data_IF_697962501867
#
_entry.id   IF_697962501867
#
_cell.length_a   1.000
_cell.length_b   1.000
_cell.length_c   1.000
_cell.angle_alpha   90.00
_cell.angle_beta   90.00
_cell.angle_gamma   90.00
#
_symmetry.space_group_name_H-M   'P 1'
#
loop_
_entity.id
_entity.type
_entity.pdbx_description
1 polymer ?
#
# COMPACT_ATOMS: atom_id res chain seq x y z
N UNK A 1 28.53 69.09 23.33
CA UNK A 1 27.31 69.16 23.12
C UNK A 1 26.38 68.40 23.58
N UNK A 2 25.22 68.83 23.91
CA UNK A 2 24.77 69.73 23.90
C UNK A 2 23.36 69.15 22.25
N UNK A 3 21.66 68.60 22.43
CA UNK A 3 21.09 69.93 23.09
C UNK A 3 19.52 68.29 23.31
N UNK A 4 18.92 68.15 24.36
CA UNK A 4 17.82 68.70 24.67
C UNK A 4 16.24 68.38 23.64
N UNK A 5 15.46 67.84 24.22
CA UNK A 5 14.28 67.85 25.50
C UNK A 5 13.48 66.55 24.69
N UNK A 6 12.38 66.11 24.81
CA UNK A 6 11.35 66.71 26.07
C UNK A 6 10.06 67.31 25.81
N UNK A 7 9.03 67.32 25.78
CA UNK A 7 7.75 65.75 26.56
C UNK A 7 6.66 66.05 25.80
N UNK A 8 5.10 65.47 25.94
CA UNK A 8 4.38 66.23 27.28
C UNK A 8 2.81 65.25 27.13
N UNK A 9 2.04 65.14 27.71
CA UNK A 9 0.76 64.58 27.83
C UNK A 9 -0.11 65.43 28.99
N UNK A 10 -1.70 65.16 28.97
CA UNK A 10 -2.85 63.95 28.59
C UNK A 10 -3.78 64.30 28.07
N UNK A 11 -4.30 62.86 27.65
CA UNK A 11 -6.42 62.45 28.12
C UNK A 11 -7.43 63.82 27.60
N UNK A 12 -8.27 62.52 26.90
CA UNK A 12 -9.78 63.23 27.33
C UNK A 12 -10.40 61.83 26.55
N UNK A 13 -11.66 61.42 27.55
CA UNK A 13 -12.76 60.65 27.08
C UNK A 13 -14.02 60.82 28.54
N UNK A 14 -14.83 60.17 28.57
CA UNK A 14 -15.89 59.43 28.00
C UNK A 14 -17.27 59.54 27.20
N UNK A 15 -18.47 58.94 26.60
CA UNK A 15 -19.56 58.91 27.08
C UNK A 15 -20.33 58.06 25.80
N UNK A 16 -21.31 57.32 25.43
CA UNK A 16 -22.27 56.17 27.10
C UNK A 16 -23.08 56.01 26.30
N UNK A 17 -23.85 54.75 26.30
CA UNK A 17 -25.28 53.95 26.72
C UNK A 17 -25.22 52.42 26.54
N UNK A 18 -25.71 51.01 27.27
CA UNK A 18 -26.67 51.02 27.67
C UNK A 18 -27.80 50.62 26.99
N UNK A 19 -28.88 49.49 27.25
CA UNK A 19 -28.29 48.61 28.22
C UNK A 19 -29.51 47.50 28.47
N UNK A 20 -29.40 46.31 29.00
CA UNK A 20 -29.91 45.12 29.35
C UNK A 20 -31.34 44.51 29.00
N UNK A 21 -31.59 43.34 28.31
CA UNK A 21 -32.92 42.94 28.37
C UNK A 21 -33.58 41.86 29.33
N UNK A 22 -35.04 41.64 29.52
CA UNK A 22 -35.89 40.71 30.00
C UNK A 22 -37.45 40.50 29.39
N UNK A 23 -38.39 39.70 29.69
CA UNK A 23 -37.88 38.68 30.23
C UNK A 23 -39.16 37.40 29.82
N UNK A 24 -39.69 36.54 31.34
CA UNK A 24 -40.92 35.70 30.52
C UNK A 24 -42.20 35.89 30.88
N UNK A 25 -43.36 35.10 30.07
CA UNK A 25 -43.78 34.34 30.75
C UNK A 25 -45.05 33.98 29.71
N UNK A 26 -45.29 32.49 30.12
CA UNK A 26 -46.56 31.61 29.44
C UNK A 26 -48.15 32.51 29.22
N UNK A 27 -48.62 31.38 28.00
CA UNK A 27 -50.02 32.03 28.29
C UNK A 27 -51.00 30.61 27.15
N UNK A 28 -52.39 29.97 27.64
CA UNK A 28 -52.91 28.93 27.01
C UNK A 28 -53.49 29.10 26.01
N UNK A 29 -54.39 27.83 25.36
CA UNK A 29 -55.10 27.01 24.61
C UNK A 29 -56.49 27.38 24.75
N UNK A 30 -57.53 26.89 24.20
CA UNK A 30 -57.34 26.04 22.81
C UNK A 30 -58.52 26.02 21.30
N UNK A 31 -58.42 24.93 20.39
CA UNK A 31 -59.17 24.58 19.72
C UNK A 31 -60.01 25.38 18.78
N UNK A 32 -60.62 25.06 16.98
CA UNK A 32 -61.12 23.45 16.95
C UNK A 32 -61.15 23.77 15.19
N UNK A 33 -60.56 22.42 14.59
CA UNK A 33 -61.12 22.12 13.65
C UNK A 33 -61.75 22.35 12.44
N UNK A 34 -61.68 22.66 10.85
CA UNK A 34 -62.05 22.05 10.17
C UNK A 34 -60.84 21.92 8.72
N UNK A 35 -61.49 21.23 7.45
CA UNK A 35 -60.60 20.67 6.49
C UNK A 35 -61.85 20.84 5.00
N UNK A 36 -60.44 21.16 3.85
CA UNK A 36 -59.85 20.66 2.72
C UNK A 36 -61.56 20.55 1.81
N UNK A 37 -61.39 21.11 0.61
CA UNK A 37 -60.53 21.85 -0.30
C UNK A 37 -60.26 23.11 -0.88
N UNK A 38 -60.05 23.57 -2.09
CA UNK A 38 -59.52 22.97 -3.32
C UNK A 38 -59.04 24.55 -4.31
N UNK A 39 -57.94 24.43 -4.96
CA UNK A 39 -57.53 24.87 -5.87
C UNK A 39 -57.89 26.31 -5.90
N UNK A 40 -56.33 26.97 -6.24
CA UNK A 40 -55.85 26.86 -7.59
C UNK A 40 -54.70 27.63 -7.66
N UNK A 41 -53.72 27.28 -8.13
CA UNK A 41 -52.23 28.65 -8.49
C UNK A 41 -51.56 29.13 -7.67
N UNK A 42 -50.43 28.25 -7.56
CA UNK A 42 -49.23 28.60 -7.05
C UNK A 42 -47.91 29.63 -8.19
N UNK A 43 -47.95 30.47 -7.53
CA UNK A 43 -47.24 31.47 -8.43
C UNK A 43 -45.61 31.36 -7.94
N UNK A 44 -45.16 31.37 -8.71
CA UNK A 44 -43.25 30.80 -8.15
C UNK A 44 -42.47 31.71 -7.61
N UNK A 45 -42.50 32.46 -6.40
CA UNK A 45 -41.71 33.34 -5.74
C UNK A 45 -40.21 31.92 -5.73
N UNK A 46 -38.89 33.06 -6.08
CA UNK A 46 -37.73 32.42 -6.19
C UNK A 46 -37.20 31.84 -4.61
N UNK A 47 -36.93 30.60 -4.46
CA UNK A 47 -35.55 30.40 -3.43
C UNK A 47 -34.86 29.14 -3.95
N UNK A 48 -33.60 29.21 -3.59
CA UNK A 48 -32.75 28.18 -3.60
C UNK A 48 -31.99 27.68 -4.62
N UNK A 49 -32.38 28.51 -6.46
CA UNK A 49 -31.94 27.75 -7.26
C UNK A 49 -30.10 27.41 -7.84
N UNK A 50 -28.91 27.80 -7.02
CA UNK A 50 -28.05 27.88 -7.94
C UNK A 50 -27.66 26.05 -7.63
N UNK A 51 -27.63 25.80 -6.65
CA UNK A 51 -27.36 24.23 -6.14
C UNK A 51 -28.25 23.21 -7.33
N UNK A 52 -29.25 23.07 -7.32
CA UNK A 52 -30.12 22.07 -8.21
C UNK A 52 -29.53 22.11 -9.60
N UNK A 53 -29.68 23.56 -10.34
CA UNK A 53 -29.03 23.64 -11.76
C UNK A 53 -27.60 22.56 -11.58
N UNK A 54 -26.78 22.84 -10.87
CA UNK A 54 -25.39 22.31 -10.59
C UNK A 54 -25.62 20.62 -10.93
N UNK A 55 -26.72 20.24 -10.15
CA UNK A 55 -27.01 19.12 -9.86
C UNK A 55 -27.54 17.95 -11.38
N UNK A 56 -28.24 18.74 -12.05
CA UNK A 56 -28.79 18.00 -13.53
C UNK A 56 -27.57 18.40 -14.21
N UNK A 57 -26.48 19.47 -14.75
CA UNK A 57 -25.29 19.63 -15.07
C UNK A 57 -24.55 18.13 -14.91
N UNK A 58 -24.40 17.99 -13.24
CA UNK A 58 -22.77 16.98 -12.57
C UNK A 58 -24.53 15.27 -13.46
N UNK A 59 -25.28 15.34 -13.14
CA UNK A 59 -26.06 13.99 -13.67
C UNK A 59 -26.26 14.00 -15.31
N UNK A 60 -25.96 15.03 -15.85
CA UNK A 60 -26.00 15.01 -17.42
C UNK A 60 -24.61 14.85 -18.06
N UNK A 61 -23.71 15.11 -17.17
CA UNK A 61 -22.15 14.67 -17.51
C UNK A 61 -21.98 13.15 -17.02
N UNK A 62 -22.43 12.94 -15.98
CA UNK A 62 -22.00 11.46 -15.57
C UNK A 62 -23.37 10.64 -16.55
N UNK A 63 -24.21 11.09 -17.20
CA UNK A 63 -25.05 10.24 -18.21
C UNK A 63 -24.17 10.36 -19.92
N UNK A 64 -23.76 11.46 -20.13
CA UNK A 64 -22.53 11.27 -21.42
C UNK A 64 -21.55 10.42 -21.05
N UNK A 65 -21.04 10.44 -20.14
CA UNK A 65 -19.54 9.62 -19.61
C UNK A 65 -20.54 8.04 -19.28
N UNK A 66 -21.51 7.51 -18.57
CA UNK A 66 -22.00 6.00 -18.80
C UNK A 66 -22.17 5.99 -20.44
N UNK A 67 -23.10 6.79 -21.18
CA UNK A 67 -23.12 5.96 -22.62
C UNK A 67 -21.65 6.12 -23.54
N UNK A 68 -20.72 6.56 -23.01
CA UNK A 68 -19.18 6.31 -23.74
C UNK A 68 -18.72 5.70 -23.46
N UNK A 69 -18.60 4.82 -21.79
CA UNK A 69 -18.48 3.81 -21.67
C UNK A 69 -18.61 2.29 -21.96
N UNK A 70 -20.74 2.95 -21.94
CA UNK A 70 -21.54 1.47 -22.82
C UNK A 70 -20.89 1.40 -24.08
N UNK A 71 -19.79 2.52 -25.15
CA UNK A 71 -19.72 2.15 -26.35
C UNK A 71 -18.66 1.83 -26.10
N UNK A 72 -17.55 2.07 -25.17
CA UNK A 72 -16.39 1.23 -25.62
C UNK A 72 -16.21 -0.18 -24.91
N UNK A 73 -17.12 -0.73 -24.06
CA UNK A 73 -17.93 -1.95 -23.97
C UNK A 73 -18.12 -2.75 -25.17
N UNK A 74 -19.54 -2.35 -25.92
CA UNK A 74 -19.80 -2.56 -27.01
C UNK A 74 -18.70 -2.74 -28.18
N UNK A 75 -17.72 -2.12 -28.35
CA UNK A 75 -16.62 -2.16 -29.20
C UNK A 75 -15.94 -3.08 -28.68
N UNK A 76 -15.43 -3.28 -27.01
CA UNK A 76 -14.14 -4.32 -26.94
C UNK A 76 -15.29 -5.69 -27.40
N UNK A 77 -16.38 -5.68 -26.78
CA UNK A 77 -17.41 -6.97 -27.40
C UNK A 77 -17.41 -7.65 -28.28
N UNK A 78 -17.50 -6.66 -29.95
CA UNK A 78 -17.66 -6.77 -30.95
C UNK A 78 -16.13 -7.16 -31.13
N UNK A 79 -15.18 -6.49 -30.83
CA UNK A 79 -13.36 -6.86 -31.28
C UNK A 79 -13.18 -8.27 -30.88
N UNK A 80 -13.82 -8.89 -29.30
CA UNK A 80 -13.60 -10.46 -28.96
C UNK A 80 -14.48 -11.30 -29.61
N UNK A 81 -15.62 -10.94 -29.47
CA UNK A 81 -16.26 -11.93 -30.74
C UNK A 81 -15.77 -12.18 -32.12
N UNK A 82 -15.32 -10.74 -32.97
CA UNK A 82 -14.22 -11.19 -33.93
C UNK A 82 -13.24 -12.22 -33.83
N UNK A 83 -12.58 -11.83 -33.04
CA UNK A 83 -11.07 -12.12 -32.82
C UNK A 83 -11.13 -14.04 -32.38
N UNK A 84 -12.94 -14.13 -31.88
CA UNK A 84 -13.18 -15.92 -31.68
C UNK A 84 -14.03 -16.20 -33.26
N UNK A 85 -14.22 -15.31 -33.91
CA UNK A 85 -14.63 -15.63 -35.17
C UNK A 85 -13.37 -16.61 -36.42
N UNK A 86 -12.32 -15.16 -36.02
CA UNK A 86 -11.06 -15.45 -36.95
C UNK A 86 -10.27 -16.71 -36.22
N UNK A 87 -10.15 -17.25 -35.11
CA UNK A 87 -9.83 -18.29 -34.62
C UNK A 87 -10.30 -19.22 -35.34
N UNK A 88 -11.51 -19.34 -34.59
CA UNK A 88 -12.99 -20.66 -35.63
C UNK A 88 -12.68 -20.62 -37.01
N UNK A 89 -12.11 -19.60 -38.06
CA UNK A 89 -12.30 -19.69 -39.20
C UNK A 89 -11.12 -20.05 -39.99
N UNK A 90 -9.89 -20.18 -38.92
CA UNK A 90 -8.80 -20.19 -39.19
C UNK A 90 -8.20 -21.87 -38.78
N UNK A 91 -9.38 -22.28 -37.45
CA UNK A 91 -9.34 -24.11 -37.36
C UNK A 91 -9.90 -24.56 -38.49
N UNK A 92 -11.35 -23.96 -38.94
CA UNK A 92 -11.29 -24.42 -40.17
C UNK A 92 -10.75 -24.74 -41.27
N UNK A 93 -10.01 -23.74 -41.67
CA UNK A 93 -10.07 -23.76 -42.94
C UNK A 93 -8.33 -24.55 -42.57
N UNK A 94 -7.80 -24.63 -41.71
CA UNK A 94 -6.33 -25.79 -41.50
C UNK A 94 -6.99 -27.20 -41.26
N UNK A 95 -8.28 -27.41 -40.99
CA UNK A 95 -8.77 -28.41 -40.64
C UNK A 95 -9.06 -29.21 -42.38
N UNK A 96 -9.55 -28.46 -43.70
CA UNK A 96 -10.07 -28.38 -44.77
C UNK A 96 -8.77 -29.07 -45.64
N UNK A 97 -7.58 -28.19 -45.17
CA UNK A 97 -6.29 -27.88 -45.72
C UNK A 97 -5.88 -29.71 -45.26
N UNK A 98 -5.84 -30.07 -44.18
CA UNK A 98 -5.53 -31.28 -43.57
C UNK A 98 -6.34 -32.36 -44.62
N UNK A 99 -7.50 -32.22 -44.66
CA UNK A 99 -8.36 -33.59 -45.61
C UNK A 99 -8.25 -33.53 -46.72
N UNK A 100 -7.59 -31.98 -47.74
CA UNK A 100 -7.37 -31.95 -48.61
C UNK A 100 -6.16 -32.90 -49.26
N UNK A 101 -5.02 -32.71 -48.38
CA UNK A 101 -3.82 -33.27 -48.22
C UNK A 101 -3.82 -34.73 -48.22
N UNK A 102 -4.88 -35.45 -47.48
CA UNK A 102 -5.15 -37.04 -47.32
C UNK A 102 -5.64 -37.63 -49.01
N UNK A 103 -5.79 -36.50 -50.25
CA UNK A 103 -6.24 -37.03 -51.08
C UNK A 103 -5.11 -37.16 -52.38
N UNK A 104 -4.37 -36.92 -51.64
CA UNK A 104 -3.10 -36.75 -52.81
C UNK A 104 -1.83 -37.26 -52.08
N UNK A 105 -1.43 -38.37 -51.69
CA UNK A 105 0.20 -38.98 -52.65
C UNK A 105 0.10 -40.60 -51.66
N UNK A 106 0.56 -41.62 -52.84
CA UNK A 106 0.91 -42.94 -52.71
C UNK A 106 2.38 -42.66 -52.51
N UNK A 107 3.08 -43.71 -52.40
CA UNK A 107 4.76 -43.96 -51.97
C UNK A 107 5.98 -43.43 -51.13
N UNK A 108 6.15 -44.54 -50.07
CA UNK A 108 7.34 -43.94 -49.39
C UNK A 108 7.81 -43.37 -48.34
N UNK A 109 7.36 -43.96 -46.93
CA UNK A 109 8.33 -43.71 -45.60
C UNK A 109 9.65 -43.35 -45.98
N UNK A 110 10.43 -42.51 -45.14
CA UNK A 110 10.99 -42.14 -44.56
C UNK A 110 11.34 -41.34 -43.31
N UNK A 111 11.22 -40.74 -42.22
CA UNK A 111 11.59 -39.64 -41.22
C UNK A 111 11.08 -39.96 -39.68
N UNK A 112 11.55 -40.20 -38.86
CA UNK A 112 11.31 -40.17 -37.57
C UNK A 112 10.31 -39.56 -36.99
N UNK A 113 9.47 -40.21 -36.43
CA UNK A 113 8.24 -39.43 -35.33
C UNK A 113 9.05 -39.22 -34.01
N UNK A 114 8.84 -38.20 -33.09
CA UNK A 114 7.48 -37.62 -32.47
C UNK A 114 7.54 -36.70 -31.39
N UNK A 115 6.68 -35.86 -31.18
CA UNK A 115 5.01 -35.69 -31.62
C UNK A 115 4.54 -34.46 -30.87
N UNK A 116 4.25 -33.39 -30.68
CA UNK A 116 3.22 -32.50 -30.25
C UNK A 116 1.84 -32.80 -29.64
N UNK A 117 2.14 -33.81 -28.55
CA UNK A 117 0.70 -34.08 -28.42
C UNK A 117 0.02 -32.93 -27.62
N UNK A 118 -1.34 -33.08 -27.57
CA UNK A 118 -2.26 -31.97 -26.85
C UNK A 118 -2.69 -32.42 -25.48
N UNK A 119 -1.68 -31.86 -24.98
CA UNK A 119 -1.24 -31.41 -23.51
C UNK A 119 -2.56 -30.82 -22.65
N UNK A 120 -2.98 -31.55 -22.07
CA UNK A 120 -4.06 -31.04 -20.74
C UNK A 120 -3.13 -30.09 -19.86
N UNK A 121 -3.52 -28.90 -19.09
CA UNK A 121 -2.68 -28.42 -18.68
C UNK A 121 -1.86 -28.87 -17.40
N UNK A 122 -0.36 -28.85 -17.56
CA UNK A 122 1.06 -29.27 -16.94
C UNK A 122 0.49 -29.27 -15.08
N UNK A 123 0.81 -30.19 -14.40
CA UNK A 123 0.71 -29.82 -13.37
C UNK A 123 1.70 -28.81 -12.74
N UNK A 124 0.56 -28.32 -11.65
CA UNK A 124 0.67 -26.65 -11.21
C UNK A 124 2.13 -26.54 -10.85
N UNK A 125 2.86 -27.38 -10.16
CA UNK A 125 4.26 -26.89 -9.88
C UNK A 125 5.31 -27.08 -10.87
N UNK A 126 5.02 -27.54 -12.21
CA UNK A 126 5.62 -27.80 -13.60
C UNK A 126 5.29 -26.45 -14.19
N UNK A 127 4.32 -25.49 -14.33
CA UNK A 127 3.93 -24.29 -14.72
C UNK A 127 4.88 -23.25 -14.36
N UNK A 128 5.30 -23.29 -12.94
CA UNK A 128 5.98 -22.18 -11.76
C UNK A 128 7.11 -22.33 -12.49
N UNK A 129 7.57 -23.11 -12.80
CA UNK A 129 9.19 -23.32 -12.95
C UNK A 129 9.58 -23.19 -14.76
N UNK A 130 8.06 -23.83 -15.93
CA UNK A 130 8.50 -22.93 -16.73
C UNK A 130 8.13 -21.34 -17.25
N UNK A 131 7.30 -21.04 -16.27
CA UNK A 131 7.38 -19.24 -16.65
C UNK A 131 8.14 -18.57 -16.26
N UNK A 132 9.59 -19.67 -14.68
CA UNK A 132 10.76 -18.44 -14.44
C UNK A 132 11.58 -18.98 -15.70
N UNK A 133 11.36 -20.16 -16.17
CA UNK A 133 12.30 -20.52 -17.09
C UNK A 133 12.15 -19.81 -18.22
N UNK A 134 11.28 -19.50 -18.96
CA UNK A 134 10.67 -18.70 -19.74
C UNK A 134 11.08 -17.54 -19.71
N UNK A 135 11.36 -16.56 -18.72
CA UNK A 135 11.26 -15.53 -17.75
C UNK A 135 9.84 -14.85 -17.92
N UNK A 136 8.86 -15.17 -18.23
CA UNK A 136 7.32 -14.61 -18.55
C UNK A 136 6.98 -13.83 -17.29
N UNK A 137 7.17 -12.73 -17.10
CA UNK A 137 7.17 -11.44 -15.76
C UNK A 137 5.65 -11.18 -16.08
N UNK A 138 4.89 -11.28 -17.20
CA UNK A 138 2.96 -11.12 -17.37
C UNK A 138 2.72 -12.46 -16.37
N UNK A 139 3.51 -13.72 -17.08
CA UNK A 139 2.66 -15.30 -16.95
C UNK A 139 2.61 -15.48 -15.57
N UNK A 140 3.80 -15.21 -14.86
CA UNK A 140 4.01 -15.91 -13.44
C UNK A 140 2.93 -15.10 -12.83
N UNK A 141 3.19 -13.20 -12.80
CA UNK A 141 1.85 -13.00 -12.34
C UNK A 141 0.39 -12.87 -12.25
N UNK A 142 0.12 -13.79 -13.34
CA UNK A 142 -1.01 -13.79 -13.86
C UNK A 142 -1.71 -15.54 -13.28
N UNK A 143 -0.99 -16.50 -13.37
CA UNK A 143 -0.75 -17.43 -12.67
C UNK A 143 -0.70 -17.44 -10.93
N UNK A 144 -0.12 -16.43 -10.61
CA UNK A 144 0.13 -16.75 -9.05
C UNK A 144 -1.26 -15.60 -8.54
N UNK A 145 -1.54 -14.71 -9.75
CA UNK A 145 -2.66 -14.08 -8.64
C UNK A 145 -4.10 -15.03 -8.91
N UNK A 146 -4.12 -16.04 -9.89
CA UNK A 146 -5.50 -16.97 -9.83
C UNK A 146 -4.88 -17.72 -8.73
N UNK A 147 -3.73 -18.09 -7.90
CA UNK A 147 -3.57 -19.32 -7.13
C UNK A 147 -3.43 -18.60 -5.71
N UNK A 148 -3.68 -17.22 -5.69
CA UNK A 148 -2.89 -16.47 -4.34
C UNK A 148 -3.78 -17.05 -3.08
N UNK A 149 -5.39 -16.99 -2.95
CA UNK A 149 -5.75 -16.90 -1.95
C UNK A 149 -5.31 -18.58 -1.31
N UNK A 150 -5.95 -19.78 -2.70
CA UNK A 150 -5.39 -20.95 -2.04
C UNK A 150 -4.51 -21.84 -1.77
N UNK A 151 -3.72 -21.36 -2.84
CA UNK A 151 -2.25 -21.87 -2.64
C UNK A 151 -0.97 -20.96 -2.73
N UNK A 152 -0.96 -20.28 -1.43
CA UNK A 152 -0.24 -19.16 -0.89
C UNK A 152 1.02 -19.87 -0.20
N UNK A 153 0.77 -20.99 0.56
CA UNK A 153 1.50 -21.77 1.22
C UNK A 153 2.42 -22.70 -0.23
N UNK A 154 1.87 -23.47 -0.66
CA UNK A 154 2.68 -23.87 -1.65
C UNK A 154 3.37 -23.21 -2.69
N UNK A 155 3.36 -21.32 -2.93
CA UNK A 155 3.54 -20.72 -3.59
C UNK A 155 4.90 -19.89 -2.77
N UNK A 156 5.17 -20.77 -1.80
CA UNK A 156 6.50 -19.67 -0.73
C UNK A 156 7.43 -21.43 -0.72
N UNK A 157 6.54 -22.47 -1.05
CA UNK A 157 7.61 -23.94 -1.18
C UNK A 157 7.88 -23.70 -2.86
N UNK A 158 7.08 -23.85 -3.81
CA UNK A 158 7.59 -24.29 -5.46
C UNK A 158 8.39 -22.76 -5.51
N UNK A 159 7.67 -21.59 -5.85
CA UNK A 159 8.60 -20.64 -6.10
C UNK A 159 10.43 -20.66 -5.96
N UNK A 160 10.54 -20.15 -5.08
CA UNK A 160 12.11 -20.18 -4.47
C UNK A 160 13.31 -21.24 -5.14
N UNK A 161 12.58 -22.36 -5.43
CA UNK A 161 13.01 -23.41 -6.54
C UNK A 161 13.41 -22.79 -7.94
N UNK A 162 11.87 -23.06 -8.39
CA UNK A 162 11.29 -22.07 -9.85
C UNK A 162 12.61 -21.10 -10.22
N UNK A 163 12.39 -19.82 -8.88
CA UNK A 163 13.12 -18.44 -9.42
C UNK A 163 14.50 -18.90 -9.82
N UNK A 164 15.06 -19.78 -9.56
CA UNK A 164 16.52 -20.62 -9.81
C UNK A 164 16.95 -21.03 -11.36
N UNK A 165 15.67 -21.26 -12.39
CA UNK A 165 15.39 -21.86 -13.50
C UNK A 165 15.75 -20.56 -14.25
N UNK A 166 15.45 -19.20 -13.94
CA UNK A 166 15.28 -18.57 -14.79
C UNK A 166 16.82 -17.82 -14.94
N UNK A 167 17.26 -17.13 -16.09
CA UNK A 167 18.51 -16.60 -16.61
C UNK A 167 19.13 -15.41 -15.94
N UNK A 168 18.35 -14.72 -15.42
CA UNK A 168 18.74 -13.56 -14.56
C UNK A 168 17.62 -13.12 -13.79
N UNK A 169 17.45 -13.96 -12.58
CA UNK A 169 16.29 -13.96 -11.40
C UNK A 169 16.29 -12.76 -11.27
N UNK A 170 16.97 -12.22 -10.97
CA UNK A 170 17.21 -10.90 -10.16
C UNK A 170 16.04 -9.63 -10.92
N UNK A 171 16.55 -9.82 -12.23
CA UNK A 171 16.09 -8.62 -13.19
C UNK A 171 14.70 -9.11 -13.81
N UNK A 172 13.89 -10.24 -13.42
CA UNK A 172 12.81 -11.16 -13.89
C UNK A 172 11.77 -10.56 -12.72
N UNK A 173 12.64 -11.08 -11.10
CA UNK A 173 11.37 -10.36 -10.35
C UNK A 173 11.31 -9.01 -10.24
N UNK A 174 12.15 -8.26 -10.57
CA UNK A 174 12.22 -6.66 -10.61
C UNK A 174 10.80 -6.04 -11.91
N UNK A 175 10.95 -6.87 -12.46
CA UNK A 175 10.00 -7.06 -13.79
C UNK A 175 8.60 -7.68 -13.13
N UNK A 176 8.34 -8.90 -12.71
CA UNK A 176 7.32 -9.17 -11.97
C UNK A 176 6.95 -8.18 -11.13
N UNK A 177 7.25 -7.21 -10.07
CA UNK A 177 6.98 -6.02 -9.75
C UNK A 177 6.77 -5.49 -10.38
N UNK A 178 6.72 -4.52 -11.03
CA UNK A 178 6.29 -3.88 -11.85
C UNK A 178 6.25 -2.32 -11.61
N UNK A 179 5.25 -1.38 -11.52
CA UNK A 179 5.10 -0.58 -11.29
C UNK A 179 3.91 -0.39 -9.69
N UNK A 180 3.16 -1.05 -9.40
CA UNK A 180 2.23 -0.92 -8.39
C UNK A 180 2.73 0.00 -7.33
N UNK A 181 3.53 0.18 -6.84
CA UNK A 181 4.62 0.96 -6.15
C UNK A 181 4.50 2.23 -6.10
N UNK A 182 3.85 3.00 -6.91
CA UNK A 182 4.01 4.36 -7.56
C UNK A 182 1.80 4.75 -7.04
N UNK A 183 1.61 3.61 -6.84
CA UNK A 183 0.01 3.84 -6.89
C UNK A 183 0.27 4.49 -5.19
N UNK A 184 -0.80 5.35 -4.79
CA UNK A 184 -1.22 5.90 -3.49
C UNK A 184 -1.98 5.06 -2.68
N UNK A 185 -2.12 5.23 -1.52
CA UNK A 185 -3.33 4.27 -0.70
C UNK A 185 -4.27 4.67 -1.17
N UNK A 186 -5.00 5.25 -1.63
CA UNK A 186 -6.53 5.46 -2.48
C UNK A 186 -6.40 4.54 -3.32
N UNK A 187 -5.48 3.53 -3.88
CA UNK A 187 -5.23 2.71 -4.94
C UNK A 187 -5.95 1.19 -4.54
N UNK A 188 -5.78 1.26 -3.33
CA UNK A 188 -5.63 -0.15 -2.19
C UNK A 188 -6.83 0.17 -1.30
N UNK A 189 -8.08 0.94 -1.65
CA UNK A 189 -9.29 0.90 -0.62
C UNK A 189 -9.85 -0.39 -0.75
N UNK A 190 -10.84 -1.09 0.36
CA UNK A 190 -11.41 -2.23 -0.18
C UNK A 190 -11.96 -2.65 -0.97
N UNK A 191 -11.88 -3.92 -1.33
CA UNK A 191 -12.72 -4.78 -2.97
C UNK A 191 -11.84 -3.95 -4.04
N UNK A 192 -10.91 -3.14 -3.85
CA UNK A 192 -9.64 -3.14 -5.25
C UNK A 192 -8.94 -4.27 -5.93
N UNK A 193 -9.44 -4.22 -6.98
CA UNK A 193 -8.60 -5.78 -7.87
C UNK A 193 -7.44 -5.24 -7.82
N UNK A 194 -6.77 -4.22 -7.22
CA UNK A 194 -5.10 -4.00 -7.21
C UNK A 194 -4.23 -4.54 -5.90
N UNK A 195 -5.38 -4.78 -4.74
CA UNK A 195 -4.93 -5.81 -3.75
C UNK A 195 -4.32 -7.25 -3.91
N UNK A 196 -4.62 -8.05 -4.69
CA UNK A 196 -4.02 -9.27 -5.06
C UNK A 196 -3.11 -9.23 -5.60
N UNK A 197 -3.15 -8.18 -6.22
CA UNK A 197 -1.89 -7.82 -7.47
C UNK A 197 -0.77 -7.96 -6.65
N UNK A 198 -0.92 -6.23 -5.81
CA UNK A 198 0.15 -5.93 -4.87
C UNK A 198 0.48 -7.24 -3.99
N UNK A 199 -0.59 -8.41 -3.08
CA UNK A 199 0.19 -9.04 -2.28
C UNK A 199 1.04 -10.03 -3.16
N UNK A 200 0.92 -10.68 -4.51
CA UNK A 200 1.17 -11.75 -5.69
C UNK A 200 2.73 -11.05 -6.38
N UNK A 201 2.61 -9.79 -6.21
CA UNK A 201 4.43 -8.63 -6.23
C UNK A 201 5.06 -9.01 -4.80
N UNK A 202 4.80 -8.65 -3.58
CA UNK A 202 5.05 -9.09 -2.51
C UNK A 202 5.58 -10.55 -2.19
N UNK A 203 4.93 -11.24 -2.33
CA UNK A 203 5.16 -13.13 -2.36
C UNK A 203 6.25 -13.26 -3.90
N UNK A 204 6.48 -12.77 -4.54
CA UNK A 204 7.80 -13.06 -5.30
C UNK A 204 8.93 -12.31 -4.93
N UNK A 205 8.83 -10.92 -4.22
CA UNK A 205 9.84 -10.50 -3.71
C UNK A 205 10.34 -11.42 -2.39
N UNK A 206 9.27 -11.85 -1.85
CA UNK A 206 9.70 -12.90 -0.43
C UNK A 206 10.36 -14.20 -0.97
N UNK A 207 9.22 -14.72 -1.91
CA UNK A 207 10.20 -16.01 -2.42
C UNK A 207 11.49 -15.57 -3.21
N UNK A 208 11.91 -15.00 -3.64
CA UNK A 208 13.13 -14.47 -4.61
C UNK A 208 14.26 -14.37 -2.99
N UNK A 209 13.80 -13.59 -1.81
CA UNK A 209 14.63 -13.72 -0.45
C UNK A 209 15.09 -15.18 -0.08
N UNK A 210 13.64 -16.15 0.15
CA UNK A 210 13.98 -17.62 0.26
C UNK A 210 14.53 -18.19 -0.53
N UNK A 211 14.77 -17.67 -2.05
CA UNK A 211 16.18 -18.25 -2.76
C UNK A 211 17.46 -17.82 -2.74
N UNK A 212 17.62 -16.63 -2.37
CA UNK A 212 18.76 -16.45 -1.80
C UNK A 212 19.74 -17.76 -0.88
N UNK A 213 20.90 -17.52 -1.38
CA UNK A 213 22.39 -18.49 -0.41
C UNK A 213 22.67 -16.90 0.17
N UNK A 214 22.49 -16.82 1.77
CA UNK A 214 23.74 -15.76 2.30
C UNK A 214 24.98 -15.80 1.97
N UNK A 215 25.54 -16.91 1.60
CA UNK A 215 27.19 -17.30 1.72
C UNK A 215 27.23 -16.70 0.04
N UNK A 216 27.00 -16.51 -0.87
CA UNK A 216 27.15 -16.44 -2.27
C UNK A 216 26.88 -14.86 -2.36
N UNK A 217 27.90 -14.54 -3.05
CA UNK A 217 27.73 -12.97 -3.97
C UNK A 217 26.25 -13.21 -4.55
N UNK A 218 25.63 -12.07 -4.53
CA UNK A 218 24.44 -11.51 -5.59
C UNK A 218 24.97 -10.52 -6.61
N UNK A 219 24.96 -11.09 -8.15
CA UNK A 219 25.17 -10.41 -9.42
C UNK A 219 24.05 -9.77 -9.70
N UNK A 220 23.72 -8.06 -9.17
CA UNK A 220 22.78 -7.42 -9.43
C UNK A 220 22.79 -6.29 -10.17
N UNK A 221 24.13 -6.46 -10.52
CA UNK A 221 24.80 -5.07 -10.99
C UNK A 221 23.93 -4.58 -12.30
N UNK A 222 23.58 -4.57 -13.06
CA UNK A 222 22.85 -4.98 -14.13
C UNK A 222 21.20 -4.29 -13.89
N UNK A 223 21.23 -4.28 -12.84
CA UNK A 223 19.32 -3.57 -12.25
C UNK A 223 19.63 -3.53 -10.83
N UNK A 224 20.42 -2.67 -10.45
CA UNK A 224 20.80 -1.56 -9.43
C UNK A 224 20.42 -0.56 -9.35
N UNK A 225 20.88 0.41 -10.32
CA UNK A 225 20.59 1.47 -10.23
C UNK A 225 18.74 1.53 -10.58
N UNK A 226 18.10 0.90 -11.34
CA UNK A 226 16.60 0.70 -11.39
C UNK A 226 15.74 0.39 -10.36
N UNK A 227 15.79 -0.57 -9.27
CA UNK A 227 15.99 -1.05 -7.96
C UNK A 227 15.95 0.18 -7.19
N UNK A 228 16.99 0.89 -7.37
CA UNK A 228 17.00 2.15 -6.05
C UNK A 228 16.24 2.82 -6.41
N UNK A 229 16.00 3.51 -7.87
CA UNK A 229 14.91 4.58 -8.68
C UNK A 229 13.65 4.03 -8.33
N UNK A 230 13.21 2.51 -8.38
CA UNK A 230 11.73 2.13 -7.67
C UNK A 230 11.89 2.37 -6.38
N UNK A 231 12.62 1.80 -5.35
CA UNK A 231 13.23 1.69 -4.09
C UNK A 231 12.76 3.72 -3.50
N UNK A 232 13.97 4.74 -3.70
CA UNK A 232 13.50 5.88 -3.94
C UNK A 232 12.32 6.63 -4.13
N UNK A 233 11.95 5.99 -5.28
CA UNK A 233 10.21 6.75 -5.76
C UNK A 233 9.21 5.89 -4.66
N UNK A 234 9.37 4.56 -4.42
CA UNK A 234 8.36 4.61 -3.31
C UNK A 234 8.20 5.14 -2.05
N UNK A 235 9.67 5.38 -1.64
CA UNK A 235 9.96 5.87 -0.25
C UNK A 235 9.33 7.63 -0.68
N UNK A 236 9.69 8.29 -1.76
CA UNK A 236 8.68 9.38 -1.84
C UNK A 236 7.51 9.53 -2.17
N UNK A 237 6.68 8.44 -2.47
CA UNK A 237 5.50 8.59 -2.64
C UNK A 237 4.69 8.49 -1.10
N UNK A 238 5.60 7.53 -0.43
CA UNK A 238 5.07 7.16 1.14
C UNK A 238 4.90 8.31 2.14
N UNK A 239 6.55 9.32 1.73
CA UNK A 239 6.77 10.23 2.86
C UNK A 239 5.58 11.41 2.89
N UNK A 240 5.43 11.49 1.23
CA UNK A 240 4.02 12.46 0.55
C UNK A 240 2.84 12.17 1.40
N UNK A 241 2.56 10.87 1.54
CA UNK A 241 1.70 10.46 2.21
C UNK A 241 1.24 10.39 3.62
N UNK A 242 2.17 11.58 4.79
CA UNK A 242 2.26 11.03 5.57
C UNK A 242 3.28 10.24 6.57
N UNK A 243 4.20 10.24 5.72
CA UNK A 243 5.94 9.91 6.64
C UNK A 243 5.85 7.95 6.21
N UNK A 244 6.85 7.33 6.57
CA UNK A 244 7.19 6.09 6.89
C UNK A 244 6.49 5.80 8.23
N UNK A 245 6.40 6.03 9.37
CA UNK A 245 5.88 5.70 10.68
C UNK A 245 4.34 6.04 11.01
N UNK A 246 3.68 6.64 9.58
CA UNK A 246 2.68 6.36 9.15
C UNK A 246 2.19 5.68 8.17
N UNK A 247 2.99 4.31 7.31
CA UNK A 247 2.74 4.00 6.74
C UNK A 247 1.85 2.71 6.63
N UNK A 248 1.34 2.19 5.91
CA UNK A 248 0.35 1.10 6.10
C UNK A 248 1.46 -0.27 6.10
N UNK A 249 0.65 -0.92 5.99
CA UNK A 249 1.67 -2.61 6.81
C UNK A 249 2.05 -3.54 5.39
N UNK A 250 0.87 -3.18 4.45
CA UNK A 250 1.88 -3.76 3.10
C UNK A 250 2.49 -3.23 2.04
N UNK A 251 2.81 -1.27 2.36
CA UNK A 251 3.29 -0.70 2.01
C UNK A 251 4.91 -0.71 2.48
N UNK A 252 4.69 -0.84 3.71
CA UNK A 252 6.13 -1.31 4.62
C UNK A 252 6.70 -2.22 4.41
N UNK A 253 5.95 -3.37 4.22
CA UNK A 253 6.21 -4.67 3.99
C UNK A 253 6.86 -4.94 2.54
N UNK A 254 5.87 -4.11 1.45
CA UNK A 254 6.52 -4.33 -0.23
C UNK A 254 7.99 -3.67 -0.04
N UNK A 255 8.11 -2.07 0.48
CA UNK A 255 9.35 -1.19 0.58
C UNK A 255 10.71 -2.36 1.25
N UNK A 256 10.38 -2.59 2.47
CA UNK A 256 11.12 -3.42 2.67
C UNK A 256 12.07 -4.78 2.36
N UNK A 257 11.07 -5.35 1.80
CA UNK A 257 11.26 -6.62 0.81
C UNK A 257 12.26 -5.89 -0.41
N UNK A 258 11.43 -4.86 -0.77
CA UNK A 258 12.32 -4.82 -2.66
C UNK A 258 13.57 -4.02 -1.81
N UNK A 259 14.18 -3.10 -0.77
CA UNK A 259 15.19 -3.26 -0.43
C UNK A 259 16.21 -4.11 0.03
N UNK A 260 15.19 -5.36 0.18
CA UNK A 260 16.20 -6.32 1.12
C UNK A 260 16.50 -6.98 -0.02
N UNK A 261 15.71 -7.23 -0.99
CA UNK A 261 15.95 -7.65 -2.27
C UNK A 261 17.13 -7.41 -3.48
N UNK A 262 17.07 -6.30 -3.09
CA UNK A 262 18.35 -5.55 -4.37
C UNK A 262 19.12 -4.57 -3.88
N UNK A 263 19.26 -4.27 -2.35
CA UNK A 263 19.77 -3.15 -1.67
C UNK A 263 19.54 -2.35 -1.17
N UNK A 264 19.92 -1.23 -0.37
CA UNK A 264 19.37 -0.15 0.74
C UNK A 264 19.92 1.28 0.02
N UNK A 265 19.18 1.61 -0.70
CA UNK A 265 19.62 3.33 -1.24
C UNK A 265 20.30 4.41 0.10
N UNK A 266 21.66 5.13 -0.55
CA UNK A 266 22.45 5.84 0.26
C UNK A 266 21.02 6.87 1.39
N UNK A 267 19.88 7.25 0.64
CA UNK A 267 18.78 8.25 0.72
C UNK A 267 17.99 7.02 1.86
N UNK A 268 18.41 6.15 2.88
CA UNK A 268 17.39 5.25 4.05
C UNK A 268 18.43 5.45 5.03
N UNK A 269 18.10 6.34 5.79
CA UNK A 269 18.51 6.14 7.25
C UNK A 269 18.05 4.79 8.24
N UNK A 270 19.08 4.59 9.23
CA UNK A 270 18.65 3.24 10.45
C UNK A 270 17.38 3.97 10.98
N UNK A 271 16.67 5.02 10.85
CA UNK A 271 15.71 5.44 11.39
C UNK A 271 14.61 4.97 10.32
N UNK A 272 14.49 5.39 8.66
CA UNK A 272 13.92 5.06 8.03
C UNK A 272 13.60 3.15 8.05
N UNK A 273 14.70 2.78 8.39
CA UNK A 273 14.56 1.35 8.01
C UNK A 273 13.62 0.70 9.42
N UNK A 274 13.86 1.42 10.52
CA UNK A 274 13.17 1.45 12.19
C UNK A 274 11.63 1.31 11.73
N UNK A 275 11.10 2.48 11.25
CA UNK A 275 9.69 2.42 10.98
C UNK A 275 8.78 1.71 10.21
N UNK A 276 9.72 0.43 8.69
CA UNK A 276 9.44 -0.24 8.17
C UNK A 276 9.37 -1.13 8.84
N UNK A 277 10.03 -2.00 9.12
CA UNK A 277 10.40 -3.25 10.23
C UNK A 277 9.53 -3.03 11.30
N UNK A 278 8.87 -1.96 11.73
CA UNK A 278 8.07 -2.22 13.09
C UNK A 278 6.41 -2.02 12.16
N UNK A 279 6.00 -1.50 10.75
CA UNK A 279 4.94 -1.19 10.06
C UNK A 279 4.73 -2.30 9.15
N UNK A 280 5.62 -3.32 8.41
CA UNK A 280 5.84 -4.17 7.74
C UNK A 280 5.51 -5.79 8.15
N UNK A 281 4.92 -5.70 9.97
CA UNK A 281 4.90 -6.97 9.97
C UNK A 281 5.63 -7.87 9.91
N UNK A 282 7.32 -7.63 10.36
CA UNK A 282 8.17 -8.17 9.99
C UNK A 282 8.76 -9.43 10.63
N UNK A 283 7.71 -10.37 11.69
CA UNK A 283 8.26 -11.48 12.23
C UNK A 283 7.61 -12.25 11.11
N UNK A 284 6.43 -11.93 10.40
CA UNK A 284 5.74 -12.64 9.19
C UNK A 284 6.67 -13.07 8.29
N UNK A 285 7.91 -12.30 7.88
CA UNK A 285 8.32 -12.55 6.64
C UNK A 285 10.21 -12.51 7.34
N UNK A 286 10.33 -12.55 8.92
CA UNK A 286 11.50 -13.11 9.06
C UNK A 286 12.68 -14.25 8.67
N UNK A 287 12.04 -15.24 8.40
CA UNK A 287 12.82 -16.17 7.50
C UNK A 287 13.40 -15.82 6.04
N UNK A 288 12.62 -14.72 5.33
CA UNK A 288 13.13 -14.26 4.28
C UNK A 288 13.76 -13.12 4.03
N UNK A 289 13.70 -12.14 5.25
CA UNK A 289 14.49 -11.02 5.26
C UNK A 289 15.86 -11.45 6.42
N UNK A 290 16.10 -12.45 6.64
CA UNK A 290 17.25 -13.37 7.07
C UNK A 290 17.88 -13.43 6.46
N UNK A 291 17.55 -13.91 5.02
CA UNK A 291 18.44 -14.39 3.79
C UNK A 291 19.25 -13.25 2.90
N UNK A 292 18.75 -11.73 3.13
CA UNK A 292 19.33 -10.45 2.73
C UNK A 292 20.56 -10.39 3.26
N UNK A 293 21.82 -10.20 2.34
CA UNK A 293 22.68 -9.56 2.72
C UNK A 293 23.23 -7.95 2.51
N UNK A 294 22.38 -7.61 2.55
CA UNK A 294 21.68 -5.99 2.51
C UNK A 294 21.33 -5.75 3.60
N UNK A 295 20.37 -6.43 4.20
CA UNK A 295 19.17 -5.73 5.15
C UNK A 295 19.94 -6.17 6.73
N UNK A 296 20.18 -7.82 6.86
CA UNK A 296 20.90 -8.26 7.81
C UNK A 296 21.94 -7.07 8.12
N UNK A 297 22.92 -6.88 7.75
CA UNK A 297 23.84 -5.96 8.44
C UNK A 297 23.59 -4.60 9.02
N UNK A 298 22.35 -4.28 8.46
CA UNK A 298 21.86 -2.50 9.45
C UNK A 298 21.07 -3.21 10.51
N UNK A 299 21.13 -4.24 10.72
CA UNK A 299 20.44 -4.76 12.21
C UNK A 299 20.24 -3.83 12.79
N UNK A 300 21.45 -4.39 13.71
CA UNK A 300 22.59 -3.23 15.07
C UNK A 300 22.03 -2.53 14.90
N UNK A 301 22.17 -1.49 13.58
CA UNK A 301 22.02 -0.07 13.62
C UNK A 301 20.15 0.53 14.17
N UNK A 302 18.97 -0.65 13.37
CA UNK A 302 17.95 -0.82 13.44
C UNK A 302 17.73 -0.58 14.97
N UNK A 303 18.10 -1.65 15.44
CA UNK A 303 18.21 -1.76 17.13
C UNK A 303 18.49 -0.28 18.05
N UNK A 304 19.72 -0.16 17.68
CA UNK A 304 20.10 1.28 17.53
C UNK A 304 18.92 2.12 17.99
N UNK A 305 18.54 2.21 17.05
CA UNK A 305 17.72 3.25 16.51
C UNK A 305 15.99 3.12 17.43
N UNK A 306 15.56 1.71 17.40
CA UNK A 306 14.69 1.66 18.24
C UNK A 306 15.26 2.31 19.94
N UNK A 307 15.64 1.92 20.38
CA UNK A 307 16.24 2.10 21.85
C UNK A 307 16.56 3.80 22.06
N UNK A 308 17.44 4.19 20.86
CA UNK A 308 17.13 5.60 21.22
C UNK A 308 15.81 6.52 20.80
N UNK A 309 14.75 5.59 20.60
CA UNK A 309 13.57 6.11 20.64
C UNK A 309 12.74 5.41 22.11
N UNK A 310 13.24 5.31 22.45
CA UNK A 310 13.08 4.50 23.84
C UNK A 310 12.07 3.34 23.47
N UNK A 311 12.51 2.98 22.37
CA UNK A 311 11.18 1.37 22.03
C UNK A 311 11.81 0.28 22.48
N UNK A 312 12.32 -0.25 23.53
CA UNK A 312 13.09 -1.00 24.30
C UNK A 312 12.37 -2.17 23.99
N UNK A 313 11.03 -2.73 24.01
CA UNK A 313 10.25 -3.70 23.61
C UNK A 313 10.12 -4.13 22.10
N UNK A 314 9.84 -2.87 21.51
CA UNK A 314 10.07 -3.45 20.16
C UNK A 314 11.86 -3.54 19.28
N UNK A 315 12.64 -3.46 20.35
CA UNK A 315 14.13 -3.69 19.65
C UNK A 315 14.53 -5.15 20.39
N UNK A 316 13.26 -5.47 21.55
CA UNK A 316 14.44 -6.75 21.68
C UNK A 316 13.46 -7.46 21.09
N UNK A 317 12.42 -7.52 20.63
CA UNK A 317 11.56 -8.34 19.56
C UNK A 317 12.32 -8.53 18.32
N UNK A 318 12.65 -7.09 17.49
CA UNK A 318 13.56 -7.11 16.35
C UNK A 318 14.69 -8.56 16.98
N UNK A 319 15.73 -8.16 18.23
CA UNK A 319 16.27 -9.21 18.80
C UNK A 319 16.44 -10.35 18.46
N UNK A 320 15.49 -11.11 19.47
CA UNK A 320 14.68 -12.33 19.16
C UNK A 320 14.54 -12.67 17.72
N UNK A 321 13.45 -11.67 16.80
CA UNK A 321 12.84 -12.00 15.69
C UNK A 321 14.53 -12.27 14.37
N UNK A 322 15.09 -11.36 14.46
CA UNK A 322 16.72 -12.00 14.01
C UNK A 322 17.83 -12.30 14.38
N UNK A 323 17.79 -13.47 15.34
CA UNK A 323 18.99 -13.96 16.45
C UNK A 323 19.94 -12.93 16.33
N UNK A 324 19.91 -12.39 16.74
CA UNK A 324 21.32 -11.08 17.27
C UNK A 324 21.41 -10.43 18.46
N UNK A 325 21.04 -11.71 19.49
CA UNK A 325 20.97 -11.71 21.13
C UNK A 325 22.80 -11.66 21.53
N UNK A 326 23.61 -12.22 20.49
CA UNK A 326 24.99 -12.14 20.73
C UNK A 326 25.26 -10.42 21.19
N UNK A 327 24.62 -9.56 20.00
CA UNK A 327 25.11 -8.00 20.67
C UNK A 327 24.32 -7.22 21.33
N UNK A 328 22.93 -7.98 21.47
CA UNK A 328 22.05 -7.33 22.36
C UNK A 328 21.36 -7.90 23.60
N UNK A 329 21.97 -7.95 24.93
CA UNK A 329 21.69 -8.44 26.12
C UNK A 329 19.90 -8.12 26.52
N UNK A 330 18.65 -9.05 26.63
CA UNK A 330 17.41 -9.22 26.75
C UNK A 330 17.30 -8.23 28.26
N UNK A 331 18.13 -8.77 29.40
CA UNK A 331 18.37 -8.01 30.76
C UNK A 331 18.61 -6.71 31.08
N UNK A 332 19.79 -5.92 29.69
CA UNK A 332 20.37 -4.70 29.62
C UNK A 332 18.59 -3.70 28.97
N UNK A 333 18.00 -4.48 27.82
CA UNK A 333 17.11 -3.52 27.00
C UNK A 333 15.94 -3.68 27.78
N UNK A 334 15.41 -4.52 28.80
CA UNK A 334 14.20 -4.34 29.80
C UNK A 334 15.13 -4.05 31.28
N UNK A 335 15.92 -3.91 31.74
CA UNK A 335 16.26 -3.22 32.70
C UNK A 335 16.71 -1.37 32.32
N UNK A 336 17.08 -1.34 30.77
CA UNK A 336 16.85 0.07 30.62
C UNK A 336 15.35 0.56 30.53
N UNK A 337 14.64 -0.20 30.19
CA UNK A 337 12.87 0.02 30.01
C UNK A 337 12.52 0.26 31.23
N UNK A 338 12.63 -0.54 32.14
CA UNK A 338 12.05 -0.58 33.52
C UNK A 338 12.20 0.41 34.11
N UNK A 339 13.64 1.21 34.03
CA UNK A 339 14.05 2.92 34.33
C UNK A 339 13.50 3.98 34.10
N UNK A 340 13.42 3.80 32.54
CA UNK A 340 12.98 4.98 31.73
C UNK A 340 11.37 4.97 32.48
N UNK A 341 10.89 3.87 32.46
CA UNK A 341 9.15 3.76 32.76
C UNK A 341 9.18 4.09 34.25
N UNK A 342 9.52 3.84 35.36
CA UNK A 342 9.93 4.23 36.61
C UNK A 342 10.23 5.93 36.98
N UNK A 343 11.18 6.22 36.02
CA UNK A 343 11.42 7.90 35.88
C UNK A 343 10.32 8.71 35.27
N UNK A 344 10.03 8.08 34.52
CA UNK A 344 8.89 8.98 33.65
C UNK A 344 8.11 8.90 34.38
N UNK A 345 6.95 7.79 35.44
CA UNK A 345 6.49 7.59 36.38
C UNK A 345 6.22 8.83 37.52
N UNK A 346 7.24 8.50 38.11
CA UNK A 346 7.65 9.63 39.15
C UNK A 346 7.88 11.20 38.52
N UNK A 347 8.49 11.36 37.46
CA UNK A 347 8.13 12.79 36.75
C UNK A 347 6.51 12.74 36.21
N UNK A 348 5.57 12.41 36.13
CA UNK A 348 4.29 12.26 35.46
C UNK A 348 3.55 12.81 37.43
N UNK A 349 3.81 12.01 38.33
CA UNK A 349 3.74 12.12 39.87
C UNK A 349 4.10 13.05 40.11
N UNK A 350 5.04 13.90 40.33
CA UNK A 350 5.63 15.12 40.73
C UNK A 350 4.91 16.23 40.20
N UNK A 351 4.06 16.38 38.67
CA UNK A 351 3.45 17.31 37.79
C UNK A 351 1.92 16.84 38.58
N UNK A 352 1.69 15.76 38.59
CA UNK A 352 0.22 15.79 39.31
C UNK A 352 -0.24 16.07 40.55
N UNK A 353 1.06 16.19 41.52
CA UNK A 353 0.79 16.85 42.58
C UNK A 353 1.34 18.65 43.00
N UNK A 354 1.70 19.20 41.62
CA UNK A 354 2.35 20.48 41.42
C UNK A 354 1.32 21.32 41.91
N UNK A 355 -0.13 21.29 41.02
CA UNK A 355 -1.58 22.74 41.14
C UNK A 355 -2.32 22.06 42.30
N UNK A 356 -2.44 21.42 43.20
CA UNK A 356 -2.92 20.70 43.89
C UNK A 356 -3.05 21.62 45.40
N UNK A 357 -1.91 22.43 45.68
CA UNK A 357 -1.06 23.31 46.56
C UNK A 357 -1.73 24.86 46.39
N UNK A 358 -1.90 25.22 44.98
CA UNK A 358 -2.30 26.55 44.42
C UNK A 358 -3.62 26.65 45.24
N UNK A 359 -4.55 26.08 44.45
CA UNK A 359 -6.05 25.98 44.64
C UNK A 359 -6.56 26.35 46.26
N UNK A 360 -5.45 25.64 47.27
CA UNK A 360 -5.59 26.20 48.67
C UNK A 360 -4.82 27.13 49.25
N UNK A 361 -4.55 27.95 48.52
CA UNK A 361 -4.10 29.65 49.13
C UNK A 361 -4.55 30.75 48.71
N UNK A 362 -5.73 31.00 47.78
CA UNK A 362 -6.66 31.86 47.63
C UNK A 362 -8.03 31.50 47.97
N UNK A 363 -7.86 31.31 49.31
CA UNK A 363 -9.34 31.30 50.12
C UNK A 363 -9.14 31.38 51.13
N UNK A 364 -8.06 32.69 51.51
CA UNK A 364 -7.53 33.04 52.82
C UNK A 364 -7.21 34.28 53.24
N UNK A 365 -7.85 35.29 52.69
CA UNK A 365 -7.78 36.55 52.62
C UNK A 365 -9.29 37.21 52.28
#
# INVERSE_FOLDING_TARGET
>A
MAVRNGSLIPAHDPSTRENQPSILRSGELPATVKTVPTNNEITIEQSNHPQFLKSIDDLTAFSAAVNTFKRHYDDLQSHMDYINTAIDSNLKSKAIAAAAAESRNDASVETATAAVASQSPPPAEKEVERLCELMCSKGLRRYMYSNISDRRAKLIEELPAALKLAKEPAKFVLECIGKFYLQGRKAYASDSHMIPARQVSLLILECYLLMLDPKKPIDSSSIKDEAEAAAVAWKKRMMNEGRLAAAEAMDAKGLLLLISCFGIPSSFTSMDLFDLVRKSGAAEIAAALKRSPFFVPMMSGIVDSSIKRGKHIEALEMVYTFGIEDRFSASSLLSSFLRMSKESFEKAKQKAQAPIALKRRTKSF
#
